data_IF_933487771279
#
_entry.id   IF_933487771279
#
_cell.length_a   1.000
_cell.length_b   1.000
_cell.length_c   1.000
_cell.angle_alpha   90.00
_cell.angle_beta   90.00
_cell.angle_gamma   90.00
#
_symmetry.space_group_name_H-M   'P 1'
#
loop_
_entity.id
_entity.type
_entity.pdbx_description
1 polymer ?
#
# COMPACT_ATOMS: atom_id res chain seq x y z
N UNK A 1 -13.96 -26.89 -20.24
CA UNK A 1 -12.76 -26.49 -19.78
C UNK A 1 -13.46 -24.88 -18.81
N UNK A 2 -13.56 -25.11 -17.46
CA UNK A 2 -13.96 -23.52 -17.04
C UNK A 2 -12.99 -22.71 -17.37
N UNK A 3 -13.75 -21.51 -17.25
CA UNK A 3 -13.09 -20.14 -17.33
C UNK A 3 -12.66 -19.65 -15.72
N UNK A 4 -11.72 -19.59 -15.83
CA UNK A 4 -11.18 -18.79 -14.57
C UNK A 4 -11.61 -17.26 -14.78
N UNK A 5 -12.47 -16.61 -14.32
CA UNK A 5 -13.03 -15.52 -13.94
C UNK A 5 -11.83 -14.45 -13.47
N UNK A 6 -11.49 -13.54 -14.10
CA UNK A 6 -10.17 -12.95 -13.59
C UNK A 6 -10.44 -12.11 -12.53
N UNK A 7 -11.61 -12.38 -11.73
CA UNK A 7 -11.98 -11.85 -10.64
C UNK A 7 -11.26 -12.51 -9.50
N UNK A 8 -11.38 -13.55 -9.48
CA UNK A 8 -10.99 -14.76 -8.74
C UNK A 8 -9.54 -14.63 -8.14
N UNK A 9 -8.30 -14.43 -9.69
CA UNK A 9 -7.25 -14.14 -9.30
C UNK A 9 -6.80 -12.68 -8.39
N UNK A 10 -7.43 -11.83 -8.30
CA UNK A 10 -7.12 -11.18 -7.63
C UNK A 10 -7.50 -10.50 -6.36
N UNK A 11 -8.36 -12.03 -6.13
CA UNK A 11 -9.20 -12.01 -4.64
C UNK A 11 -7.86 -12.95 -3.86
N UNK A 12 -6.62 -13.29 -4.15
CA UNK A 12 -5.98 -14.52 -3.55
C UNK A 12 -4.87 -13.71 -2.16
N UNK A 13 -5.16 -12.30 -1.68
CA UNK A 13 -4.41 -11.50 -1.19
C UNK A 13 -5.05 -10.95 0.22
N UNK A 14 -6.75 -11.42 0.19
CA UNK A 14 -7.58 -11.43 1.17
C UNK A 14 -7.43 -12.24 2.51
N UNK A 15 -6.35 -11.78 3.40
CA UNK A 15 -6.08 -12.72 4.42
C UNK A 15 -7.66 -12.58 5.13
N UNK A 16 -8.47 -13.61 5.38
CA UNK A 16 -9.77 -13.86 5.92
C UNK A 16 -10.04 -13.29 7.11
N UNK A 17 -10.35 -12.23 7.58
CA UNK A 17 -10.28 -11.97 9.03
C UNK A 17 -11.89 -12.46 9.66
N UNK A 18 -11.48 -13.55 10.21
CA UNK A 18 -12.12 -14.29 10.85
C UNK A 18 -11.92 -13.96 12.57
N UNK A 19 -13.05 -12.73 12.47
CA UNK A 19 -13.13 -13.06 14.34
C UNK A 19 -13.74 -13.42 15.16
N UNK A 20 -13.26 -13.81 16.33
CA UNK A 20 -12.96 -15.26 17.16
C UNK A 20 -14.52 -14.24 18.31
N UNK A 21 -15.50 -15.54 17.84
CA UNK A 21 -16.41 -15.69 18.59
C UNK A 21 -16.15 -15.86 20.17
N UNK A 22 -15.97 -15.11 21.03
CA UNK A 22 -16.11 -15.31 22.41
C UNK A 22 -17.32 -16.63 22.93
N UNK A 23 -16.41 -17.38 23.81
CA UNK A 23 -16.98 -18.44 24.43
C UNK A 23 -16.10 -19.13 25.48
N UNK A 24 -17.10 -18.49 26.44
CA UNK A 24 -16.21 -18.41 28.25
C UNK A 24 -16.57 -19.78 28.84
N UNK A 25 -15.64 -20.18 29.81
CA UNK A 25 -15.47 -21.23 30.63
C UNK A 25 -14.66 -22.15 30.43
N UNK A 26 -13.63 -21.83 32.03
CA UNK A 26 -13.62 -22.55 33.55
C UNK A 26 -13.13 -23.33 33.92
N UNK A 27 -12.02 -23.34 34.65
CA UNK A 27 -11.46 -24.55 35.58
C UNK A 27 -10.44 -25.32 35.98
N UNK A 28 -9.86 -24.51 36.48
CA UNK A 28 -9.03 -25.83 37.08
C UNK A 28 -7.03 -26.18 37.45
N UNK A 29 -6.78 -25.24 37.93
CA UNK A 29 -5.91 -26.03 39.20
C UNK A 29 -4.55 -26.80 38.99
N UNK A 30 -3.75 -26.43 39.97
CA UNK A 30 -2.60 -27.40 39.72
C UNK A 30 -1.34 -26.21 39.90
N UNK A 31 -0.82 -26.64 41.34
CA UNK A 31 0.46 -26.18 41.73
C UNK A 31 1.57 -26.88 41.34
N UNK A 32 2.89 -26.33 41.31
CA UNK A 32 3.99 -27.51 40.94
C UNK A 32 5.10 -26.12 41.47
N UNK A 33 6.20 -26.16 42.50
CA UNK A 33 7.10 -25.47 42.89
C UNK A 33 8.41 -26.18 41.75
N UNK A 34 9.81 -25.72 41.91
CA UNK A 34 11.06 -25.80 41.49
C UNK A 34 11.82 -24.88 41.38
N UNK A 35 12.54 -24.77 42.17
CA UNK A 35 13.87 -23.97 42.73
C UNK A 35 14.80 -24.70 41.47
N UNK A 36 15.62 -23.55 41.04
CA UNK A 36 17.40 -24.05 40.78
C UNK A 36 17.90 -23.02 39.69
N UNK A 37 18.76 -22.59 40.08
CA UNK A 37 20.24 -22.17 39.32
C UNK A 37 20.44 -21.26 38.46
N UNK A 38 21.42 -20.28 38.49
CA UNK A 38 22.19 -19.17 37.37
C UNK A 38 22.98 -20.37 36.38
N UNK A 39 22.98 -19.30 35.05
CA UNK A 39 23.89 -19.75 34.49
C UNK A 39 24.16 -19.05 33.58
N UNK A 40 25.17 -18.40 33.56
CA UNK A 40 25.57 -17.10 32.76
C UNK A 40 25.62 -17.50 30.67
N UNK A 41 25.56 -16.26 30.21
CA UNK A 41 26.58 -16.54 29.46
C UNK A 41 25.81 -17.28 27.81
N UNK A 42 25.10 -16.21 26.64
CA UNK A 42 25.35 -16.18 25.73
C UNK A 42 24.32 -15.31 24.93
N UNK A 43 25.45 -14.49 24.38
CA UNK A 43 25.07 -13.18 23.27
C UNK A 43 24.92 -13.71 22.05
N UNK A 44 23.64 -14.64 21.87
CA UNK A 44 22.84 -14.97 20.63
C UNK A 44 22.47 -13.76 20.22
N UNK A 45 22.92 -13.51 18.63
CA UNK A 45 22.81 -12.31 17.92
C UNK A 45 21.53 -12.75 17.06
N UNK A 46 20.25 -12.12 17.69
CA UNK A 46 19.30 -12.18 16.61
C UNK A 46 19.23 -10.91 15.32
N UNK A 47 19.98 -12.31 14.58
CA UNK A 47 19.54 -11.29 13.15
C UNK A 47 18.01 -10.91 12.81
N UNK A 48 17.69 -10.22 13.30
CA UNK A 48 16.23 -9.52 13.00
C UNK A 48 16.52 -8.99 12.03
N UNK A 49 16.54 -9.32 10.52
CA UNK A 49 16.41 -8.55 9.14
C UNK A 49 14.79 -7.26 9.26
N UNK A 50 15.48 -6.55 9.97
CA UNK A 50 13.82 -5.56 9.97
C UNK A 50 14.14 -4.82 8.66
N UNK A 51 13.43 -4.99 8.06
CA UNK A 51 12.94 -3.79 6.63
C UNK A 51 12.90 -2.69 7.44
N UNK A 52 14.11 -1.80 6.87
CA UNK A 52 14.30 -0.43 7.83
C UNK A 52 13.55 0.30 6.76
N UNK A 53 11.92 0.64 7.12
CA UNK A 53 11.26 1.86 6.41
C UNK A 53 11.72 3.15 6.65
N UNK A 54 12.63 3.50 5.63
CA UNK A 54 12.74 4.87 5.48
C UNK A 54 11.77 5.60 5.05
N UNK A 55 11.58 6.59 6.07
CA UNK A 55 10.27 7.84 5.67
C UNK A 55 10.58 9.16 4.79
N UNK A 56 10.38 9.49 3.73
CA UNK A 56 10.60 10.00 2.76
C UNK A 56 9.58 11.52 2.68
N UNK A 57 10.11 12.24 2.81
CA UNK A 57 9.24 13.71 3.23
C UNK A 57 8.38 14.05 1.39
N UNK A 58 7.40 14.15 1.41
CA UNK A 58 6.50 14.12 0.22
C UNK A 58 5.72 15.76 0.32
N UNK A 59 5.78 16.28 -0.67
CA UNK A 59 5.33 17.52 -1.29
C UNK A 59 3.48 17.12 -1.29
N UNK A 60 2.64 17.91 -0.65
CA UNK A 60 1.54 17.75 -0.96
C UNK A 60 0.35 18.90 -0.89
N UNK A 61 -0.53 19.22 -1.21
CA UNK A 61 -1.18 20.15 -1.41
C UNK A 61 -1.90 20.60 0.09
N UNK A 62 -1.27 21.88 0.64
CA UNK A 62 -1.07 22.07 2.20
C UNK A 62 -0.30 21.86 2.91
N UNK A 63 0.90 21.29 2.64
CA UNK A 63 2.52 21.22 3.44
C UNK A 63 3.45 20.18 2.74
N UNK A 64 3.72 19.30 3.79
CA UNK A 64 4.34 17.70 3.22
C UNK A 64 3.81 17.42 4.26
N UNK A 65 4.16 16.20 3.91
CA UNK A 65 3.87 14.45 4.94
C UNK A 65 5.05 13.61 4.75
N UNK A 66 5.57 13.32 5.42
CA UNK A 66 6.32 11.57 5.88
C UNK A 66 5.56 10.37 5.31
N UNK A 67 5.94 9.41 3.67
CA UNK A 67 5.75 8.63 3.40
C UNK A 67 6.66 7.45 3.77
N UNK A 68 6.24 6.32 3.58
CA UNK A 68 7.59 4.86 3.84
C UNK A 68 6.84 3.92 3.47
N UNK A 69 8.08 3.13 2.70
CA UNK A 69 7.50 1.66 2.69
C UNK A 69 6.76 0.75 3.69
N UNK A 70 5.78 -0.41 4.02
CA UNK A 70 5.04 -0.99 4.34
C UNK A 70 4.12 -0.24 5.22
N UNK A 71 4.14 1.16 5.41
CA UNK A 71 2.98 1.69 6.46
C UNK A 71 1.59 1.72 6.28
N UNK A 72 0.92 1.26 6.87
CA UNK A 72 -0.16 0.97 7.25
C UNK A 72 -0.90 2.20 6.85
N UNK A 73 -0.27 3.37 6.46
CA UNK A 73 -1.51 4.37 5.96
C UNK A 73 -2.14 5.49 6.78
N UNK A 74 -3.77 5.45 7.11
CA UNK A 74 -4.08 5.74 7.91
C UNK A 74 -3.77 7.48 8.09
N UNK A 75 -2.81 8.27 7.28
CA UNK A 75 -2.70 10.10 7.46
C UNK A 75 -3.79 10.76 7.71
N UNK A 76 -3.47 11.74 8.37
CA UNK A 76 -4.65 12.60 8.99
C UNK A 76 -5.72 13.08 8.07
N UNK A 77 -7.14 12.95 7.80
CA UNK A 77 -7.60 13.26 6.65
C UNK A 77 -8.10 14.52 6.78
N UNK A 78 -7.73 15.66 6.02
CA UNK A 78 -7.96 17.28 5.91
C UNK A 78 -8.64 17.81 4.65
N UNK A 79 -9.07 18.84 4.44
CA UNK A 79 -9.48 19.48 3.73
C UNK A 79 -8.18 20.53 3.03
N UNK A 80 -7.78 20.14 1.56
CA UNK A 80 -7.26 21.47 1.20
C UNK A 80 -7.62 22.60 1.15
N UNK A 81 -6.93 23.89 2.07
CA UNK A 81 -7.50 25.02 1.99
C UNK A 81 -6.96 25.83 -0.06
N UNK A 82 -6.27 25.47 -0.09
CA UNK A 82 -5.87 26.25 -1.46
C UNK A 82 -5.55 25.34 -2.92
N UNK A 83 -4.97 26.61 -3.86
CA UNK A 83 -5.07 25.86 -4.82
C UNK A 83 -5.76 25.05 -5.51
N UNK A 84 -5.71 24.09 -7.13
CA UNK A 84 -7.00 23.32 -7.77
C UNK A 84 -7.42 22.54 -7.44
N UNK A 85 -7.21 22.18 -6.46
CA UNK A 85 -7.92 20.88 -5.76
C UNK A 85 -8.10 21.55 -4.42
N UNK A 86 -8.60 22.83 -3.81
CA UNK A 86 -9.16 23.52 -2.75
C UNK A 86 -10.80 22.73 -2.62
N UNK A 87 -11.21 22.86 -1.44
CA UNK A 87 -12.06 22.20 -0.70
C UNK A 87 -12.05 20.64 -0.90
N UNK A 88 -11.17 20.12 -1.35
CA UNK A 88 -11.05 18.17 -1.45
C UNK A 88 -10.48 17.51 0.04
N UNK A 89 -10.96 16.55 0.09
CA UNK A 89 -10.40 15.70 1.21
C UNK A 89 -9.25 14.83 0.74
N UNK A 90 -8.16 14.87 1.54
CA UNK A 90 -6.78 13.89 1.39
C UNK A 90 -6.53 13.64 2.65
N UNK A 91 -5.89 12.17 2.54
CA UNK A 91 -5.54 11.45 3.85
C UNK A 91 -6.73 10.49 3.72
N UNK A 92 -6.55 9.46 5.36
CA UNK A 92 -7.22 8.56 5.46
C UNK A 92 -7.17 7.63 4.94
N UNK A 93 -6.44 6.84 3.77
CA UNK A 93 -6.57 5.87 3.34
C UNK A 93 -5.26 4.58 4.30
N UNK A 94 -5.76 3.39 3.72
CA UNK A 94 -4.98 2.71 4.94
C UNK A 94 -4.40 1.83 3.56
N UNK A 95 -3.86 0.86 3.90
CA UNK A 95 -2.59 -0.39 2.96
C UNK A 95 -4.11 -1.30 2.82
N UNK A 96 -5.11 -1.82 3.63
CA UNK A 96 -5.72 -2.65 3.03
C UNK A 96 -6.72 -2.29 2.17
N UNK A 97 -6.65 -0.93 1.19
CA UNK A 97 -7.79 -0.29 0.45
C UNK A 97 -6.95 -0.03 -0.43
N UNK A 98 -5.62 -0.91 -0.49
CA UNK A 98 -4.69 -0.06 -1.68
C UNK A 98 -5.02 -0.83 -3.10
N UNK A 99 -5.39 -2.01 -3.12
CA UNK A 99 -5.63 -2.79 -4.39
C UNK A 99 -7.08 -2.23 -4.83
N UNK A 100 -6.51 -1.99 -6.44
CA UNK A 100 -7.98 -1.02 -7.36
C UNK A 100 -7.99 -2.81 -8.07
N UNK A 101 -8.62 -2.49 -9.22
CA UNK A 101 -8.66 -3.36 -10.26
C UNK A 101 -7.86 -2.94 -11.53
N UNK A 102 -7.93 -3.34 -12.81
CA UNK A 102 -7.22 -3.36 -13.76
C UNK A 102 -8.15 -2.08 -14.50
N UNK A 103 -9.11 -1.39 -14.00
CA UNK A 103 -9.97 -0.06 -14.36
C UNK A 103 -9.19 1.24 -13.89
N UNK A 104 -9.10 2.24 -14.99
CA UNK A 104 -8.75 3.19 -14.02
C UNK A 104 -9.48 4.00 -13.12
N UNK A 105 -9.37 4.92 -11.60
CA UNK A 105 -10.27 5.35 -11.01
C UNK A 105 -10.90 3.89 -10.40
N UNK A 106 -10.48 2.91 -10.14
CA UNK A 106 -10.53 1.96 -9.19
C UNK A 106 -9.75 2.17 -7.67
N UNK A 107 -9.80 1.36 -7.01
CA UNK A 107 -8.97 1.54 -5.27
C UNK A 107 -9.18 2.79 -4.85
N UNK A 108 -10.26 3.39 -5.15
CA UNK A 108 -10.76 4.85 -4.32
C UNK A 108 -11.58 4.56 -3.19
N UNK A 109 -11.66 4.49 -1.95
CA UNK A 109 -12.21 3.59 -0.71
C UNK A 109 -13.94 4.51 -0.85
N UNK A 110 -14.77 4.07 -1.38
CA UNK A 110 -16.49 4.15 -1.17
C UNK A 110 -16.71 4.70 -2.68
N UNK A 111 -15.36 4.38 -3.71
CA UNK A 111 -16.16 4.57 -4.84
C UNK A 111 -16.01 3.42 -5.93
N UNK A 112 -17.11 3.84 -7.05
CA UNK A 112 -17.34 1.92 -7.47
C UNK A 112 -17.22 2.13 -9.32
N UNK A 113 -16.83 3.52 -9.47
CA UNK A 113 -17.14 3.52 -10.60
C UNK A 113 -15.68 3.80 -11.59
N UNK A 114 -15.71 4.56 -12.57
CA UNK A 114 -14.81 4.75 -13.57
C UNK A 114 -13.79 6.40 -13.52
N UNK A 115 -12.80 6.09 -13.79
CA UNK A 115 -12.66 7.74 -13.79
C UNK A 115 -11.73 8.62 -12.37
N UNK A 116 -11.26 9.41 -12.43
CA UNK A 116 -10.87 10.14 -10.92
C UNK A 116 -11.18 11.24 -10.84
N UNK A 117 -11.54 12.14 -12.31
CA UNK A 117 -12.26 13.53 -11.78
C UNK A 117 -13.42 14.29 -10.92
N UNK A 118 -12.78 14.63 -10.05
CA UNK A 118 -13.40 15.31 -9.04
C UNK A 118 -13.62 14.94 -7.65
N UNK A 119 -12.19 13.42 -7.49
CA UNK A 119 -12.32 12.68 -6.22
C UNK A 119 -11.30 13.40 -5.20
N UNK A 120 -11.58 12.99 -4.40
CA UNK A 120 -10.28 13.10 -3.01
C UNK A 120 -9.59 12.25 -3.38
N UNK A 121 -8.30 13.07 -2.35
CA UNK A 121 -7.01 11.97 -2.45
C UNK A 121 -6.66 11.18 -0.61
N UNK A 122 -6.99 9.96 -0.91
CA UNK A 122 -7.24 9.44 -0.08
C UNK A 122 -5.78 9.12 0.77
N UNK A 123 -5.36 8.36 -0.19
CA UNK A 123 -3.43 8.03 -0.03
C UNK A 123 -2.81 9.75 -0.38
N UNK A 124 -3.24 10.86 -0.60
CA UNK A 124 -2.53 12.10 -0.71
C UNK A 124 -1.70 11.98 -2.22
N UNK A 125 -1.56 11.38 -2.60
CA UNK A 125 -0.97 11.00 -4.10
C UNK A 125 -2.10 11.18 -5.38
N UNK A 126 -1.68 11.99 -6.68
CA UNK A 126 -2.65 11.67 -7.73
C UNK A 126 -2.58 10.88 -8.33
N UNK A 127 -4.04 10.46 -9.21
CA UNK A 127 -3.70 9.14 -10.38
C UNK A 127 -2.77 9.86 -11.06
N UNK A 128 -2.31 8.74 -12.10
CA UNK A 128 -1.63 8.41 -13.02
C UNK A 128 -2.30 9.42 -14.25
N UNK A 129 -1.78 10.75 -14.57
CA UNK A 129 -2.19 11.31 -15.89
C UNK A 129 -1.80 10.30 -17.39
N UNK A 130 -2.24 9.53 -17.69
CA UNK A 130 -2.25 8.88 -19.31
C UNK A 130 -2.25 9.98 -20.21
N UNK A 131 -1.30 9.32 -21.27
CA UNK A 131 -1.18 10.89 -22.42
C UNK A 131 -2.68 10.84 -23.32
N UNK A 132 -2.23 11.41 -24.81
CA UNK A 132 -3.29 11.98 -24.94
C UNK A 132 -4.10 10.75 -26.48
N UNK A 133 -5.15 10.95 -26.60
CA UNK A 133 -5.50 10.28 -27.45
C UNK A 133 -6.28 8.90 -26.77
N UNK A 134 -7.21 9.38 -25.51
CA UNK A 134 -8.04 8.46 -25.80
C UNK A 134 -10.04 8.07 -25.64
N UNK A 135 -9.83 8.78 -26.97
CA UNK A 135 -11.09 9.42 -27.36
C UNK A 135 -12.59 8.93 -27.17
N UNK A 136 -11.98 6.83 -27.43
CA UNK A 136 -12.98 6.49 -26.63
C UNK A 136 -13.34 6.13 -25.06
N UNK A 137 -12.75 6.86 -24.32
CA UNK A 137 -12.65 6.32 -22.86
C UNK A 137 -12.34 8.24 -22.29
N UNK A 138 -12.95 8.87 -22.48
CA UNK A 138 -12.67 9.94 -22.28
C UNK A 138 -12.85 10.79 -20.95
N UNK A 139 -12.89 9.69 -19.85
CA UNK A 139 -12.43 9.87 -18.36
C UNK A 139 -11.02 9.40 -17.98
N UNK A 140 -10.16 8.47 -19.14
CA UNK A 140 -8.77 8.78 -19.04
C UNK A 140 -8.46 10.17 -19.00
N UNK A 141 -8.67 10.96 -19.98
CA UNK A 141 -8.20 11.69 -20.87
C UNK A 141 -8.50 12.75 -19.71
N UNK A 142 -9.76 12.85 -19.07
CA UNK A 142 -9.82 13.51 -17.58
C UNK A 142 -9.52 13.62 -16.31
N UNK A 143 -8.31 12.71 -16.47
CA UNK A 143 -7.60 12.59 -15.56
C UNK A 143 -6.58 13.28 -15.62
N UNK A 144 -5.67 13.73 -16.83
CA UNK A 144 -4.78 14.47 -17.60
C UNK A 144 -4.93 15.53 -17.34
N UNK A 145 -6.40 15.89 -18.21
CA UNK A 145 -7.04 17.60 -17.70
C UNK A 145 -6.89 18.12 -16.43
N UNK A 146 -7.21 17.34 -15.60
CA UNK A 146 -7.26 17.40 -13.56
C UNK A 146 -6.00 17.48 -13.36
N UNK A 147 -4.90 16.83 -13.56
CA UNK A 147 -3.31 16.47 -12.79
C UNK A 147 -2.54 17.07 -13.54
N UNK A 148 -2.95 17.50 -14.93
CA UNK A 148 -1.29 17.99 -15.45
C UNK A 148 -0.91 16.98 -16.47
N UNK A 149 0.03 17.19 -16.96
CA UNK A 149 0.97 16.57 -17.86
C UNK A 149 1.93 15.11 -16.81
N UNK A 150 2.37 14.30 -17.06
CA UNK A 150 3.14 13.42 -16.47
C UNK A 150 4.39 13.91 -15.95
N UNK A 151 5.02 14.63 -16.45
CA UNK A 151 6.41 15.25 -15.97
C UNK A 151 6.23 16.25 -14.83
N UNK A 152 4.57 16.96 -14.61
CA UNK A 152 4.46 17.73 -13.85
C UNK A 152 5.10 17.45 -12.36
N UNK A 153 6.12 18.33 -12.45
CA UNK A 153 7.19 17.58 -11.25
C UNK A 153 5.91 18.60 -9.70
N UNK A 154 4.83 19.21 -9.75
CA UNK A 154 4.26 19.67 -8.37
C UNK A 154 3.43 18.74 -7.76
N UNK A 155 3.14 17.26 -8.95
CA UNK A 155 2.69 15.90 -8.26
C UNK A 155 3.19 15.60 -7.11
N UNK A 156 2.46 14.79 -5.84
CA UNK A 156 3.28 14.51 -4.66
C UNK A 156 4.19 13.12 -5.12
N UNK A 157 5.12 13.00 -4.73
CA UNK A 157 6.46 12.32 -5.25
C UNK A 157 7.50 12.45 -6.69
N UNK A 158 7.04 13.47 -6.66
CA UNK A 158 7.35 13.99 -8.00
C UNK A 158 6.75 13.72 -9.57
N UNK A 159 7.71 13.72 -10.31
CA UNK A 159 6.94 13.84 -12.14
C UNK A 159 6.76 12.10 -11.68
N UNK A 160 5.64 11.65 -13.05
CA UNK A 160 5.43 10.07 -13.56
C UNK A 160 6.67 9.45 -14.50
N UNK A 161 7.33 8.14 -13.67
CA UNK A 161 8.13 7.33 -14.09
C UNK A 161 7.68 6.03 -14.25
N UNK A 162 8.72 5.53 -15.00
CA UNK A 162 8.49 4.47 -15.85
C UNK A 162 9.55 3.15 -15.10
N UNK A 163 9.72 1.91 -14.62
CA UNK A 163 10.61 1.07 -14.66
C UNK A 163 9.95 -0.57 -14.87
N UNK A 164 10.73 -1.08 -15.97
CA UNK A 164 10.25 -2.42 -16.17
C UNK A 164 11.13 -3.41 -15.72
N UNK A 165 10.67 -4.57 -15.25
CA UNK A 165 10.62 -5.68 -14.72
C UNK A 165 10.82 -6.91 -15.78
N UNK A 166 11.90 -7.97 -16.44
CA UNK A 166 11.53 -8.81 -16.96
C UNK A 166 11.71 -9.99 -16.43
N UNK A 167 11.06 -11.25 -17.00
CA UNK A 167 11.04 -12.38 -16.15
C UNK A 167 12.54 -13.55 -16.68
N UNK A 168 12.82 -13.71 -15.80
CA UNK A 168 13.66 -14.95 -15.88
C UNK A 168 13.33 -16.41 -16.94
N UNK A 169 12.24 -16.34 -17.56
CA UNK A 169 11.62 -17.20 -18.35
C UNK A 169 11.71 -15.93 -20.32
N UNK A 170 11.62 -14.87 -19.89
CA UNK A 170 12.02 -14.17 -21.20
C UNK A 170 11.03 -13.63 -22.10
N UNK A 171 9.57 -14.33 -21.50
CA UNK A 171 8.52 -14.35 -22.15
C UNK A 171 7.58 -13.11 -21.58
N UNK A 172 7.85 -12.33 -20.55
CA UNK A 172 7.01 -11.17 -19.56
C UNK A 172 7.99 -10.27 -18.93
N UNK A 173 7.64 -9.38 -19.50
CA UNK A 173 7.98 -7.68 -18.84
C UNK A 173 6.95 -7.15 -18.55
N UNK A 174 6.74 -6.59 -17.48
CA UNK A 174 6.07 -5.84 -15.93
C UNK A 174 6.77 -4.52 -16.12
N UNK A 175 6.00 -3.84 -16.20
CA UNK A 175 6.66 -2.09 -16.05
C UNK A 175 5.17 -1.65 -14.40
N UNK A 176 6.10 -0.93 -13.99
CA UNK A 176 5.64 -0.10 -12.84
C UNK A 176 5.15 1.45 -12.98
N UNK A 177 3.78 1.96 -13.23
CA UNK A 177 3.93 3.79 -13.49
C UNK A 177 3.74 4.10 -12.42
N UNK A 178 4.42 5.47 -11.76
CA UNK A 178 3.73 5.75 -10.45
C UNK A 178 4.67 7.34 -10.48
N UNK A 179 4.45 7.86 -9.11
CA UNK A 179 5.25 9.29 -9.27
C UNK A 179 6.78 8.47 -9.31
N UNK A 180 8.11 9.72 -9.28
CA UNK A 180 9.46 9.22 -8.76
C UNK A 180 9.98 8.29 -7.90
N UNK A 181 9.49 9.14 -6.37
CA UNK A 181 9.61 8.06 -5.23
C UNK A 181 9.34 7.29 -4.94
N UNK A 182 7.76 6.62 -5.74
CA UNK A 182 7.24 5.61 -5.51
C UNK A 182 7.82 4.86 -6.41
N UNK A 183 8.44 4.70 -7.62
CA UNK A 183 9.06 3.72 -8.55
C UNK A 183 10.31 3.58 -7.78
N UNK A 184 11.01 5.12 -7.86
CA UNK A 184 12.62 4.49 -7.15
C UNK A 184 12.46 3.52 -5.47
N UNK A 185 11.79 3.86 -4.95
CA UNK A 185 11.63 2.76 -3.90
C UNK A 185 11.08 1.24 -3.83
N UNK A 186 9.84 1.27 -5.24
CA UNK A 186 9.41 -0.11 -5.30
C UNK A 186 10.67 -0.89 -6.01
N UNK A 187 11.87 -0.31 -6.61
CA UNK A 187 13.10 -1.32 -7.88
C UNK A 187 13.30 -2.31 -6.43
N UNK A 188 13.49 -1.58 -5.15
CA UNK A 188 15.06 -2.38 -4.33
C UNK A 188 13.72 -3.31 -3.42
N UNK A 189 12.47 -3.32 -3.16
CA UNK A 189 11.76 -3.89 -3.09
C UNK A 189 11.10 -5.28 -4.35
N UNK A 190 10.64 -5.07 -5.07
CA UNK A 190 10.64 -6.24 -5.69
C UNK A 190 12.30 -7.07 -6.57
N UNK A 191 13.15 -6.27 -6.07
CA UNK A 191 14.32 -7.27 -6.56
C UNK A 191 14.93 -8.02 -5.49
N UNK A 192 14.59 -6.99 -4.24
CA UNK A 192 15.02 -8.26 -2.91
C UNK A 192 13.44 -9.26 -2.94
N UNK A 193 12.70 -9.20 -3.02
CA UNK A 193 11.54 -10.24 -3.00
C UNK A 193 11.26 -10.76 -4.00
N UNK A 194 11.50 -10.89 -5.14
CA UNK A 194 11.24 -11.59 -6.61
C UNK A 194 12.20 -12.16 -7.45
N UNK A 195 13.63 -11.63 -6.66
CA UNK A 195 15.11 -11.70 -7.43
C UNK A 195 14.85 -13.65 -8.49
N UNK A 196 14.24 -14.24 -7.70
CA UNK A 196 14.17 -15.92 -8.49
C UNK A 196 13.65 -15.82 -9.46
N UNK A 197 12.62 -14.89 -9.80
CA UNK A 197 11.89 -14.95 -10.84
C UNK A 197 12.66 -13.55 -11.80
N UNK A 198 12.77 -12.59 -11.99
CA UNK A 198 13.79 -11.42 -12.65
C UNK A 198 15.03 -12.00 -13.00
N UNK A 199 14.71 -11.64 -14.62
CA UNK A 199 16.39 -11.64 -15.35
C UNK A 199 17.09 -11.00 -14.84
N UNK A 200 18.50 -11.23 -15.08
CA UNK A 200 19.71 -10.74 -14.91
C UNK A 200 19.76 -9.33 -15.67
N UNK A 201 19.30 -9.28 -16.90
CA UNK A 201 19.10 -8.39 -17.93
C UNK A 201 18.02 -7.20 -17.37
N UNK A 202 17.28 -7.25 -16.14
CA UNK A 202 16.25 -6.46 -16.37
C UNK A 202 17.03 -4.81 -15.59
N UNK A 203 16.47 -3.68 -15.90
CA UNK A 203 17.44 -2.77 -15.56
C UNK A 203 16.98 -2.49 -14.41
N UNK A 204 17.42 -1.47 -13.88
CA UNK A 204 17.38 -0.64 -12.09
C UNK A 204 16.83 0.68 -12.51
N UNK A 205 16.87 0.94 -14.16
CA UNK A 205 16.32 2.80 -14.32
C UNK A 205 14.98 2.82 -14.74
N UNK A 206 15.07 4.33 -13.66
CA UNK A 206 13.86 4.85 -13.74
C UNK A 206 13.77 6.10 -15.03
N UNK A 207 12.70 5.96 -15.90
CA UNK A 207 12.81 6.61 -16.64
C UNK A 207 11.43 7.68 -16.67
N UNK A 208 11.71 8.56 -17.32
CA UNK A 208 10.36 9.42 -17.32
C UNK A 208 9.64 8.62 -18.44
N UNK A 209 7.50 8.89 -17.67
CA UNK A 209 6.73 8.36 -18.27
C UNK A 209 6.47 9.15 -19.75
N UNK A 210 6.47 8.24 -20.62
CA UNK A 210 6.24 8.98 -22.17
C UNK A 210 5.00 7.84 -22.86
N UNK A 211 4.02 7.56 -21.68
CA UNK A 211 2.63 7.13 -22.50
C UNK A 211 2.83 5.95 -22.83
N UNK A 212 3.77 4.75 -22.35
CA UNK A 212 4.25 3.69 -22.13
C UNK A 212 4.15 3.36 -21.24
N UNK A 213 4.04 2.20 -20.63
CA UNK A 213 2.49 1.73 -21.05
C UNK A 213 1.27 2.48 -21.16
N UNK A 214 0.58 1.91 -22.03
CA UNK A 214 -0.73 2.74 -21.92
C UNK A 214 -1.76 2.21 -21.18
N UNK A 215 -3.05 2.62 -20.78
CA UNK A 215 -3.98 2.37 -20.23
C UNK A 215 -4.22 0.76 -20.54
N UNK A 216 -4.48 0.38 -21.36
CA UNK A 216 -5.20 -0.85 -21.86
C UNK A 216 -4.12 -1.81 -21.35
N UNK A 217 -2.79 -1.47 -21.21
CA UNK A 217 -1.49 -2.41 -20.79
C UNK A 217 -2.25 -2.70 -19.48
N UNK A 218 -2.86 -2.15 -18.82
CA UNK A 218 -2.76 -2.45 -16.90
C UNK A 218 -3.44 -3.34 -16.42
N UNK A 219 -2.71 -4.50 -15.82
CA UNK A 219 -3.26 -5.31 -14.85
C UNK A 219 -4.04 -5.10 -14.16
N UNK A 220 -3.24 -4.30 -12.64
CA UNK A 220 -3.60 -3.80 -11.46
C UNK A 220 -3.25 -2.20 -11.27
N UNK A 221 -3.99 -1.52 -10.83
CA UNK A 221 -3.86 -0.67 -10.07
C UNK A 221 -3.69 -0.21 -8.63
N UNK A 222 -2.79 0.42 -8.21
CA UNK A 222 -3.31 0.58 -6.56
C UNK A 222 -3.16 2.01 -6.22
N UNK A 223 -3.26 2.31 -5.08
CA UNK A 223 -3.47 3.57 -4.29
C UNK A 223 -4.55 4.43 -5.10
N UNK A 224 -5.36 3.79 -5.24
CA UNK A 224 -6.09 5.42 -5.95
C UNK A 224 -5.85 5.39 -7.38
N UNK A 225 -5.56 4.55 -7.99
CA UNK A 225 -4.90 4.68 -9.64
C UNK A 225 -3.40 5.57 -9.41
N UNK A 226 -2.92 5.61 -8.37
CA UNK A 226 -1.69 6.48 -8.60
C UNK A 226 -0.62 6.08 -8.70
N UNK A 227 -0.85 4.59 -9.09
CA UNK A 227 0.49 3.01 -9.07
C UNK A 227 -0.01 2.17 -10.17
N UNK A 228 0.19 2.04 -10.81
CA UNK A 228 -0.48 0.96 -11.88
C UNK A 228 1.15 0.00 -12.51
N UNK A 229 0.61 -1.26 -12.24
CA UNK A 229 1.31 -2.64 -12.68
C UNK A 229 0.74 -2.73 -14.12
N UNK A 230 1.43 -2.86 -15.29
CA UNK A 230 1.45 -3.73 -16.96
C UNK A 230 1.98 -4.53 -17.03
N UNK A 231 1.40 -5.15 -17.97
CA UNK A 231 1.70 -6.26 -18.65
C UNK A 231 2.18 -5.92 -20.23
N UNK A 232 3.54 -6.24 -20.39
CA UNK A 232 3.95 -5.78 -22.30
C UNK A 232 3.42 -6.82 -23.13
N UNK A 233 2.61 -6.29 -24.04
CA UNK A 233 1.94 -7.11 -24.91
C UNK A 233 0.44 -7.28 -24.34
N UNK A 234 -0.03 -7.25 -23.09
CA UNK A 234 -1.20 -6.96 -22.79
C UNK A 234 -2.02 -6.02 -23.45
N UNK A 235 -3.40 -6.34 -23.83
CA UNK A 235 -4.42 -5.27 -24.60
C UNK A 235 -6.05 -5.81 -23.86
N UNK A 236 -6.21 -4.87 -22.79
CA UNK A 236 -7.65 -5.02 -22.20
C UNK A 236 -8.57 -3.99 -22.52
N UNK A 237 -9.26 -4.52 -23.84
CA UNK A 237 -10.15 -3.46 -24.65
C UNK A 237 -11.60 -2.40 -23.24
N UNK A 238 -11.84 -3.47 -22.07
CA UNK A 238 -12.49 -3.00 -21.63
C UNK A 238 -12.41 -1.85 -21.07
N UNK A 239 -10.85 -1.92 -20.66
CA UNK A 239 -10.23 -0.46 -20.48
C UNK A 239 -10.42 0.87 -20.84
N UNK A 240 -10.95 0.60 -22.15
CA UNK A 240 -11.28 1.49 -23.04
C UNK A 240 -12.60 2.19 -23.07
N UNK A 241 -13.76 1.03 -22.40
CA UNK A 241 -14.85 1.34 -22.73
C UNK A 241 -15.56 2.11 -21.66
N UNK A 242 -16.71 2.80 -21.63
CA UNK A 242 -17.41 3.72 -20.89
C UNK A 242 -18.41 2.92 -20.39
N UNK A 243 -18.73 1.47 -20.42
CA UNK A 243 -19.50 0.65 -19.74
C UNK A 243 -18.69 -0.05 -18.48
N UNK A 244 -19.11 0.60 -17.50
CA UNK A 244 -18.73 0.07 -16.20
C UNK A 244 -18.74 -1.35 -15.63
N UNK A 245 -19.58 -2.12 -16.45
CA UNK A 245 -19.96 -3.12 -16.69
C UNK A 245 -18.69 -4.19 -17.53
N UNK A 246 -17.96 -3.50 -18.39
CA UNK A 246 -17.43 -4.41 -19.17
C UNK A 246 -16.19 -5.19 -18.88
N UNK A 247 -16.44 -6.27 -19.05
CA UNK A 247 -15.61 -7.22 -18.45
C UNK A 247 -14.06 -7.34 -18.76
N UNK A 248 -12.91 -7.40 -18.33
CA UNK A 248 -11.83 -7.62 -18.79
C UNK A 248 -11.24 -8.37 -19.61
N UNK A 249 -10.49 -8.16 -20.24
CA UNK A 249 -9.36 -9.25 -21.26
C UNK A 249 -8.94 -10.34 -20.75
N UNK A 250 -9.20 -11.62 -20.28
CA UNK A 250 -8.52 -12.49 -19.85
C UNK A 250 -6.36 -12.04 -19.92
N UNK A 251 -5.80 -12.21 -18.76
CA UNK A 251 -4.61 -12.57 -18.71
C UNK A 251 -4.19 -13.26 -20.00
N UNK A 252 -2.93 -13.08 -20.45
CA UNK A 252 -2.93 -13.72 -21.49
C UNK A 252 -1.99 -15.36 -20.73
N UNK A 253 -1.87 -16.23 -21.75
CA UNK A 253 -1.70 -17.84 -20.93
C UNK A 253 0.00 -17.76 -20.92
N UNK A 254 0.91 -16.90 -21.50
CA UNK A 254 1.94 -17.24 -22.19
C UNK A 254 2.95 -16.47 -20.87
N UNK A 255 2.16 -15.32 -19.75
CA UNK A 255 2.81 -14.39 -19.11
C UNK A 255 3.08 -15.64 -17.80
N UNK A 256 4.43 -14.98 -17.31
CA UNK A 256 5.27 -15.54 -16.22
C UNK A 256 4.08 -15.40 -14.59
N UNK A 257 3.28 -16.07 -14.66
CA UNK A 257 2.48 -16.05 -13.62
C UNK A 257 2.94 -16.20 -12.36
N UNK A 258 4.31 -16.83 -11.65
CA UNK A 258 5.00 -16.69 -10.61
C UNK A 258 5.70 -15.21 -10.34
N UNK A 259 5.88 -14.80 -11.75
CA UNK A 259 6.68 -13.10 -11.62
C UNK A 259 5.57 -12.24 -11.23
N UNK A 260 4.29 -12.13 -12.05
CA UNK A 260 3.25 -11.01 -11.87
C UNK A 260 2.99 -10.89 -10.86
N UNK A 261 2.77 -11.94 -9.85
CA UNK A 261 1.97 -12.67 -8.71
C UNK A 261 3.07 -11.96 -7.16
N UNK A 262 4.66 -12.34 -7.70
CA UNK A 262 5.79 -11.81 -6.63
C UNK A 262 5.24 -10.33 -6.97
N UNK A 263 5.23 -9.99 -7.98
CA UNK A 263 5.38 -7.96 -8.09
C UNK A 263 4.25 -7.64 -7.53
N UNK A 264 3.14 -7.86 -8.21
CA UNK A 264 1.78 -7.84 -7.70
C UNK A 264 1.66 -7.23 -5.99
N UNK A 265 2.16 -8.98 -5.22
CA UNK A 265 1.96 -8.73 -3.88
C UNK A 265 2.95 -7.46 -3.16
N UNK A 266 4.18 -7.76 -3.79
CA UNK A 266 5.28 -6.64 -3.44
C UNK A 266 4.97 -5.56 -3.33
N UNK A 267 4.59 -5.11 -4.37
CA UNK A 267 3.71 -3.33 -4.69
C UNK A 267 2.22 -3.51 -3.60
N UNK A 268 1.65 -4.21 -3.61
CA UNK A 268 0.78 -4.09 -2.70
C UNK A 268 1.26 -3.72 -1.24
N UNK A 269 2.44 -5.00 -1.04
CA UNK A 269 2.74 -4.61 0.65
C UNK A 269 3.52 -3.21 0.62
N UNK A 270 4.46 -3.11 -0.32
CA UNK A 270 5.78 -1.79 -0.34
C UNK A 270 5.33 -0.74 -0.49
N UNK A 271 4.24 -0.45 -1.45
CA UNK A 271 4.53 1.38 -2.07
C UNK A 271 4.19 1.99 -0.82
N UNK A 272 4.54 2.86 -0.68
CA UNK A 272 5.12 4.27 -0.17
C UNK A 272 3.41 4.77 0.50
N UNK A 273 3.20 4.65 1.75
CA UNK A 273 1.88 5.43 2.31
C UNK A 273 2.10 6.43 3.11
N UNK A 274 1.61 7.48 3.34
CA UNK A 274 1.53 8.30 4.37
C UNK A 274 1.27 8.14 5.40
N UNK A 275 2.15 7.91 6.66
CA UNK A 275 1.86 7.43 7.80
C UNK A 275 0.14 8.28 8.59
N UNK A 276 -0.25 7.48 9.96
CA UNK A 276 -0.85 8.93 10.44
C UNK A 276 -0.25 9.35 11.12
N UNK A 277 -0.60 10.61 11.66
CA UNK A 277 0.39 11.50 12.53
C UNK A 277 0.74 10.77 13.52
N UNK A 278 1.94 10.43 13.71
CA UNK A 278 2.18 9.43 15.30
C UNK A 278 1.47 10.43 16.10
N UNK A 279 0.87 9.07 16.59
CA UNK A 279 0.22 9.39 18.05
C UNK A 279 1.40 8.07 18.02
N UNK A 280 2.45 8.44 18.91
CA UNK A 280 3.08 7.14 19.65
C UNK A 280 2.17 6.44 20.60
N UNK A 281 1.31 5.55 20.13
CA UNK A 281 0.85 4.65 21.02
C UNK A 281 1.75 3.79 21.63
N UNK A 282 2.54 4.28 22.06
CA UNK A 282 3.38 3.64 22.94
C UNK A 282 1.82 3.64 24.04
N UNK A 283 1.71 2.42 24.05
CA UNK A 283 0.82 1.67 25.22
C UNK A 283 2.14 1.70 26.50
N UNK A 284 2.29 2.88 27.22
CA UNK A 284 2.94 3.38 28.39
C UNK A 284 1.81 2.11 29.18
N UNK A 285 1.94 0.48 29.34
CA UNK A 285 1.44 0.21 30.32
C UNK A 285 2.31 0.75 31.40
N UNK A 286 1.68 1.56 31.84
CA UNK A 286 1.69 2.04 33.30
C UNK A 286 1.28 1.11 34.36
N UNK A 287 2.53 0.08 34.08
CA UNK A 287 2.62 -0.81 35.67
C UNK A 287 1.82 0.11 36.95
N UNK A 288 0.33 -0.01 37.12
CA UNK A 288 0.24 0.38 38.08
C UNK A 288 1.09 -0.19 39.74
N UNK A 289 2.31 0.18 40.08
CA UNK A 289 2.66 -0.39 41.25
C UNK A 289 1.41 0.20 42.50
N UNK A 290 0.48 -0.55 42.51
CA UNK A 290 -0.26 -0.28 43.64
C UNK A 290 1.16 -0.68 44.97
N UNK A 291 1.78 0.79 45.07
CA UNK A 291 2.32 1.23 46.29
C UNK A 291 0.98 0.92 47.54
N UNK A 292 1.42 -0.72 47.98
CA UNK A 292 0.83 -1.18 49.59
C UNK A 292 1.62 -0.22 50.44
N UNK A 293 2.47 0.66 50.24
CA UNK A 293 2.86 1.38 51.92
C UNK A 293 1.73 2.49 52.10
N UNK A 294 0.97 3.06 51.51
CA UNK A 294 -0.31 3.82 52.24
C UNK A 294 -1.82 3.71 53.12
N UNK A 295 -1.17 1.78 52.97
CA UNK A 295 -2.64 1.30 54.01
C UNK A 295 -1.87 1.21 55.86
N UNK A 296 -0.80 1.21 55.54
CA UNK A 296 -0.17 0.94 56.87
C UNK A 296 -0.16 2.16 58.06
N UNK A 297 0.10 3.34 57.21
CA UNK A 297 0.35 4.23 57.97
C UNK A 297 -1.15 4.97 58.68
N UNK A 298 -2.14 4.46 58.17
CA UNK A 298 -3.88 5.47 58.78
C UNK A 298 -4.09 4.29 59.94
N UNK A 299 -3.58 3.10 60.26
CA UNK A 299 -4.24 2.35 61.41
C UNK A 299 -3.75 2.39 62.23
N UNK A 300 -2.00 3.15 62.42
CA UNK A 300 -1.46 3.85 63.58
C UNK A 300 -2.38 5.03 64.22
N UNK A 301 -2.76 5.67 63.40
CA UNK A 301 -3.24 7.09 64.51
C UNK A 301 -4.74 7.15 65.16
N UNK A 302 -5.01 5.98 64.35
CA UNK A 302 -6.45 5.11 65.30
C UNK A 302 -5.93 4.61 66.76
N UNK A 303 -5.19 4.14 66.60
CA UNK A 303 -4.38 3.57 68.40
C UNK A 303 -3.74 4.22 69.22
N UNK A 304 -3.30 5.24 68.93
CA UNK A 304 -2.98 6.10 69.11
C UNK A 304 -4.30 7.57 69.86
N UNK A 305 -5.10 7.40 69.78
CA UNK A 305 -6.22 8.12 70.34
C UNK A 305 -7.63 7.42 71.26
N UNK A 306 -7.38 6.05 71.76
CA UNK A 306 -7.83 5.67 72.70
C UNK A 306 -7.27 5.56 73.58
#
# INVERSE_FOLDING_TARGET
MPVLDSSEYLRGGALDARSPKGGGGGGGGGRGGGRGSSGSGSKGGKSGSGSSSSSTPIVIPGGSAKSSTYSNGGGATTTISSGPFAGRKQGGGYRLQIYGSSMYGSGYPGYTGRGVTGRDFPFYYWAIAFGIGYQSAPYIDEGRREFGSPDNSSRPGGAETTVSFASVSGNTTLWVVADNMTTTSLIDEVYSKCASSLSNSTSRVVVAYSDNPRAESIVQYYRASSVALALDGYNNTAALSNDDNATATPLPEWRDTTMLNCVNTTIGAAVPLVNAAGGNCAITMTSAHLSLGAGVAMIWVLVSLV
#
